data_IF_485058565483
#
_entry.id   IF_485058565483
#
_cell.length_a   1.000
_cell.length_b   1.000
_cell.length_c   1.000
_cell.angle_alpha   90.00
_cell.angle_beta   90.00
_cell.angle_gamma   90.00
#
_symmetry.space_group_name_H-M   'P 1'
#
loop_
_entity.id
_entity.type
_entity.pdbx_description
1 polymer ?
#
# COMPACT_ATOMS: atom_id res chain seq x y z
N UNK A 1 0.43 0.30 15.80
CA UNK A 1 -0.02 1.12 16.56
C UNK A 1 -1.54 0.96 17.24
N UNK A 2 -2.90 0.92 16.31
CA UNK A 2 -3.96 0.46 16.87
C UNK A 2 -3.79 -0.42 18.16
N UNK A 3 -3.05 -1.53 18.30
CA UNK A 3 -3.37 -2.73 18.72
C UNK A 3 -2.90 -2.29 20.23
N UNK A 4 -1.63 -1.28 20.39
CA UNK A 4 -1.39 -0.69 21.84
C UNK A 4 -2.42 0.02 22.29
N UNK A 5 -3.08 1.00 21.70
CA UNK A 5 -3.97 1.90 22.50
C UNK A 5 -5.44 1.03 22.85
N UNK A 6 -5.50 -0.60 22.69
CA UNK A 6 -6.51 -1.26 22.84
C UNK A 6 -6.01 -1.91 24.09
N UNK A 7 -4.82 -2.00 24.38
CA UNK A 7 -4.27 -2.37 25.71
C UNK A 7 -3.77 -1.54 26.89
N UNK A 8 -4.01 0.17 26.41
CA UNK A 8 -3.73 1.04 27.27
C UNK A 8 -5.50 1.24 28.47
N UNK A 9 -4.95 1.63 29.40
CA UNK A 9 -5.83 2.38 30.64
C UNK A 9 -5.99 3.53 30.27
N UNK A 10 -7.21 3.92 30.80
CA UNK A 10 -7.45 5.41 30.22
C UNK A 10 -7.23 5.67 28.99
N UNK A 11 -7.72 5.23 27.99
CA UNK A 11 -7.77 5.49 26.77
C UNK A 11 -8.68 7.28 26.47
N UNK A 12 -9.13 7.62 27.60
CA UNK A 12 -9.68 9.03 26.93
C UNK A 12 -8.30 10.12 27.98
N UNK A 13 -7.48 9.62 28.51
CA UNK A 13 -6.18 10.80 28.78
C UNK A 13 -6.21 10.91 27.97
N UNK A 14 -5.52 12.27 27.81
CA UNK A 14 -4.94 13.82 27.13
C UNK A 14 -3.35 13.44 26.94
N UNK A 15 -2.45 13.38 26.41
CA UNK A 15 -0.92 13.66 26.48
C UNK A 15 -0.44 14.11 27.54
N UNK A 16 -0.91 15.68 27.55
CA UNK A 16 -0.47 16.02 28.98
C UNK A 16 -1.01 15.57 30.30
N UNK A 17 -1.50 14.81 30.49
CA UNK A 17 -1.73 13.72 32.40
C UNK A 17 -0.94 12.48 31.94
N UNK A 18 -0.35 12.14 30.47
CA UNK A 18 0.53 11.18 30.54
C UNK A 18 1.95 11.14 30.84
N UNK A 19 2.41 12.94 30.46
CA UNK A 19 3.91 13.20 30.67
C UNK A 19 3.83 13.78 32.12
N UNK A 20 4.25 12.96 33.11
CA UNK A 20 4.43 13.52 34.71
C UNK A 20 6.10 14.06 34.88
N UNK A 21 6.04 14.15 35.88
CA UNK A 21 7.31 15.26 36.22
C UNK A 21 9.10 14.10 36.27
N UNK A 22 8.27 12.25 36.26
CA UNK A 22 9.02 11.16 36.28
C UNK A 22 9.03 11.12 34.90
N UNK A 23 8.62 11.33 33.78
CA UNK A 23 8.25 10.62 32.24
C UNK A 23 7.40 10.39 31.98
N UNK A 24 7.11 9.57 31.08
CA UNK A 24 6.05 8.86 30.47
C UNK A 24 4.77 8.06 31.40
N UNK A 25 4.36 8.50 31.90
CA UNK A 25 3.19 7.30 32.57
C UNK A 25 1.82 6.43 31.87
N UNK A 26 2.37 5.47 31.32
CA UNK A 26 1.62 4.68 30.48
C UNK A 26 1.07 3.27 31.59
N UNK A 27 0.02 3.20 31.27
CA UNK A 27 -1.00 2.20 32.51
C UNK A 27 -1.05 0.91 31.29
N UNK A 28 -1.18 -0.35 31.52
CA UNK A 28 -1.42 -1.11 30.53
C UNK A 28 -2.21 -2.23 31.07
N UNK A 29 -3.23 -3.02 30.59
CA UNK A 29 -4.69 -4.07 31.48
C UNK A 29 -3.95 -4.67 31.29
N UNK A 30 -2.71 -5.33 30.80
CA UNK A 30 -1.89 -6.73 30.77
C UNK A 30 -0.67 -6.89 30.24
N UNK A 31 -0.05 -7.41 30.65
CA UNK A 31 1.24 -7.79 29.80
C UNK A 31 1.55 -8.13 28.23
N UNK A 32 2.57 -7.77 27.64
CA UNK A 32 2.44 -7.94 25.98
C UNK A 32 3.32 -9.75 25.71
N UNK A 33 2.59 -9.77 25.22
CA UNK A 33 3.30 -11.22 24.04
C UNK A 33 4.04 -10.67 23.46
N UNK A 34 4.84 -11.64 23.12
CA UNK A 34 6.56 -11.60 22.12
C UNK A 34 6.08 -10.92 20.76
N UNK A 35 5.01 -10.85 20.16
CA UNK A 35 4.51 -10.31 19.31
C UNK A 35 4.50 -9.29 19.00
N UNK A 36 4.21 -8.20 20.45
CA UNK A 36 3.50 -7.05 21.20
C UNK A 36 5.12 -5.79 21.16
N UNK A 37 5.80 -7.03 21.98
CA UNK A 37 7.14 -6.45 22.41
C UNK A 37 7.71 -5.03 21.24
N UNK A 38 8.08 -5.69 20.18
CA UNK A 38 9.12 -4.85 19.22
C UNK A 38 8.20 -3.66 18.70
N UNK A 39 7.00 -3.38 18.56
CA UNK A 39 5.75 -2.44 18.74
C UNK A 39 6.00 -2.20 19.41
N UNK A 40 5.74 -1.79 20.97
CA UNK A 40 5.78 -1.24 22.01
C UNK A 40 7.12 -0.71 22.32
N UNK A 41 8.62 -1.29 21.95
CA UNK A 41 9.67 -1.03 21.87
C UNK A 41 9.75 0.37 21.20
N UNK A 42 9.13 0.07 19.99
CA UNK A 42 9.39 1.22 18.67
C UNK A 42 8.55 2.57 19.50
N UNK A 43 7.41 2.11 19.87
CA UNK A 43 6.25 3.42 20.08
C UNK A 43 7.15 4.17 21.44
N UNK A 44 7.87 3.60 22.49
CA UNK A 44 8.32 3.94 23.54
C UNK A 44 9.65 4.54 23.43
N UNK A 45 10.19 4.43 21.87
CA UNK A 45 11.50 5.23 21.32
C UNK A 45 10.89 6.14 20.49
N UNK A 46 9.77 6.16 20.24
CA UNK A 46 9.17 7.36 19.55
C UNK A 46 8.58 8.28 20.78
N UNK A 47 8.35 8.17 21.78
CA UNK A 47 7.70 9.15 22.71
C UNK A 47 8.64 9.66 23.25
N UNK A 48 10.67 8.40 23.43
CA UNK A 48 11.30 9.27 24.22
C UNK A 48 11.63 10.65 23.66
N UNK A 49 11.70 10.80 22.01
CA UNK A 49 12.20 11.61 21.90
C UNK A 49 11.11 13.07 21.74
N UNK A 50 9.83 12.83 22.78
CA UNK A 50 9.18 14.33 23.12
C UNK A 50 9.83 15.03 23.77
N UNK A 51 10.00 16.35 23.62
CA UNK A 51 10.59 17.33 24.27
C UNK A 51 10.06 17.78 25.18
N UNK A 52 8.47 17.16 25.72
CA UNK A 52 8.04 18.39 26.85
C UNK A 52 6.85 18.49 25.84
N UNK A 53 5.77 19.51 26.50
CA UNK A 53 3.94 20.07 26.43
C UNK A 53 4.62 21.52 26.58
N UNK A 54 4.28 22.40 25.74
CA UNK A 54 4.18 23.85 25.07
C UNK A 54 2.83 24.05 25.44
N UNK A 55 2.84 25.76 26.18
CA UNK A 55 1.52 26.49 26.00
C UNK A 55 1.01 26.96 25.01
N UNK A 56 -0.36 26.43 24.93
CA UNK A 56 -1.00 27.23 23.44
C UNK A 56 -1.79 25.93 23.36
N UNK A 57 -1.98 26.59 21.99
CA UNK A 57 -3.13 25.86 20.87
C UNK A 57 -2.05 24.60 20.77
N UNK A 58 -2.80 23.29 20.61
CA UNK A 58 -2.45 22.08 19.54
C UNK A 58 -2.17 22.04 17.96
N UNK A 59 -1.08 22.25 17.42
CA UNK A 59 -1.16 22.41 16.02
C UNK A 59 -0.08 20.90 15.52
N UNK A 60 -0.92 20.96 14.41
CA UNK A 60 -0.76 19.42 13.31
C UNK A 60 0.80 19.57 13.57
N UNK A 61 1.46 18.44 13.83
CA UNK A 61 3.08 18.28 13.66
C UNK A 61 3.56 17.25 12.59
N UNK A 62 4.11 17.36 11.24
CA UNK A 62 4.19 16.49 10.17
C UNK A 62 5.91 16.03 10.55
N UNK A 63 5.99 14.68 11.15
CA UNK A 63 7.10 13.78 11.30
C UNK A 63 8.15 13.72 10.18
N UNK A 64 7.65 14.19 9.36
CA UNK A 64 8.57 13.71 7.93
C UNK A 64 8.97 15.14 7.23
N UNK A 65 9.13 16.14 8.22
CA UNK A 65 10.57 16.72 8.03
C UNK A 65 10.96 17.53 9.45
N UNK A 66 11.67 18.31 9.83
CA UNK A 66 12.56 19.15 10.81
C UNK A 66 11.79 20.20 11.11
N UNK A 67 10.57 20.64 10.20
CA UNK A 67 9.76 21.96 10.30
C UNK A 67 8.87 21.55 11.03
N UNK A 68 8.23 20.44 10.88
CA UNK A 68 6.78 19.71 11.57
C UNK A 68 5.83 19.96 9.86
N UNK A 69 5.93 20.93 8.97
CA UNK A 69 5.13 21.33 8.17
C UNK A 69 4.69 19.84 7.01
N UNK A 70 3.37 19.92 6.79
CA UNK A 70 2.78 18.41 5.92
C UNK A 70 3.54 19.62 4.56
N UNK A 71 3.94 18.46 3.78
CA UNK A 71 3.95 19.09 2.59
C UNK A 71 4.20 17.53 1.60
N UNK A 72 3.48 17.53 0.43
CA UNK A 72 3.33 16.21 -0.56
C UNK A 72 4.49 15.30 -1.14
N UNK A 73 5.58 16.57 -1.44
CA UNK A 73 6.91 15.93 -1.74
C UNK A 73 7.07 15.28 -0.60
N UNK A 74 7.60 15.33 1.12
CA UNK A 74 8.35 15.05 1.85
C UNK A 74 7.50 13.18 2.28
N UNK A 75 5.87 13.50 1.86
CA UNK A 75 5.32 12.38 1.96
C UNK A 75 5.31 11.38 1.51
N UNK A 76 5.99 11.60 -0.19
CA UNK A 76 6.15 10.67 -1.57
C UNK A 76 7.66 10.27 -0.81
N UNK A 77 8.03 10.88 -0.85
CA UNK A 77 9.81 10.15 -0.23
C UNK A 77 9.50 9.61 0.94
N UNK A 78 8.93 9.43 1.53
CA UNK A 78 8.85 8.49 2.96
C UNK A 78 8.19 7.50 2.84
N UNK A 79 7.46 7.66 1.99
CA UNK A 79 6.73 6.45 1.44
C UNK A 79 7.23 5.24 0.57
N UNK A 80 7.97 5.84 -0.40
CA UNK A 80 9.38 5.28 -0.62
C UNK A 80 10.36 4.53 -0.34
N UNK A 81 10.46 5.19 0.79
CA UNK A 81 11.83 4.97 1.43
C UNK A 81 11.64 3.44 2.32
N UNK A 82 10.13 3.51 2.58
CA UNK A 82 9.49 2.07 3.33
C UNK A 82 8.60 1.16 2.42
N UNK A 83 8.65 1.55 1.43
CA UNK A 83 7.66 0.45 0.31
C UNK A 83 9.13 -0.13 -0.14
N UNK A 84 9.28 -1.35 0.35
CA UNK A 84 10.67 -2.07 -0.66
C UNK A 84 10.92 -1.97 -2.27
N UNK A 85 11.68 -1.06 -2.76
CA UNK A 85 11.69 -1.23 -4.27
C UNK A 85 11.74 -2.59 -4.67
N UNK A 86 10.36 -3.00 -5.25
CA UNK A 86 10.54 -4.36 -5.68
C UNK A 86 11.25 -3.50 -7.44
N UNK A 87 12.02 -4.49 -8.18
CA UNK A 87 12.48 -4.21 -9.20
C UNK A 87 11.84 -3.23 -10.11
N UNK A 88 12.81 -2.05 -10.42
CA UNK A 88 11.88 -0.71 -11.00
C UNK A 88 11.34 -1.66 -12.43
N UNK A 89 10.20 -1.85 -12.41
CA UNK A 89 9.14 -1.94 -13.23
C UNK A 89 9.17 -1.14 -14.27
N UNK A 90 9.72 -1.07 -16.03
CA UNK A 90 10.02 -0.24 -16.53
C UNK A 90 8.79 0.61 -16.75
N UNK A 91 7.90 0.95 -15.79
CA UNK A 91 6.68 2.20 -16.20
C UNK A 91 6.92 3.26 -16.99
N UNK A 92 8.11 3.52 -17.44
CA UNK A 92 8.48 5.17 -18.13
C UNK A 92 8.42 4.56 -19.44
N UNK A 93 8.33 3.58 -19.89
CA UNK A 93 8.35 3.10 -21.05
C UNK A 93 7.41 2.92 -21.57
N UNK A 94 6.06 2.31 -20.95
CA UNK A 94 4.62 2.79 -21.04
C UNK A 94 3.68 3.81 -21.72
N UNK A 95 4.92 4.94 -20.52
CA UNK A 95 4.04 5.91 -20.73
C UNK A 95 5.01 7.05 -21.97
N UNK A 96 6.38 6.60 -22.34
CA UNK A 96 7.17 7.28 -23.46
C UNK A 96 6.74 6.82 -24.60
N UNK A 97 6.24 5.40 -24.43
CA UNK A 97 5.81 4.98 -26.02
C UNK A 97 5.04 5.91 -26.48
N UNK A 98 5.12 5.98 -28.60
CA UNK A 98 4.45 7.01 -29.16
C UNK A 98 2.89 6.04 -29.74
N UNK A 99 2.12 5.93 -28.66
CA UNK A 99 1.15 5.45 -28.73
C UNK A 99 0.43 6.27 -28.03
N UNK A 100 -0.92 6.08 -28.69
CA UNK A 100 -2.44 6.75 -28.56
C UNK A 100 -2.30 6.76 -26.70
N UNK A 101 -3.12 6.98 -25.91
CA UNK A 101 -2.63 7.49 -24.33
C UNK A 101 -3.43 6.15 -23.94
N UNK A 102 -4.99 6.04 -24.33
CA UNK A 102 -5.65 4.73 -24.23
C UNK A 102 -5.03 3.31 -24.08
N UNK A 103 -3.80 3.56 -24.94
CA UNK A 103 -2.90 2.06 -25.22
C UNK A 103 -2.02 1.74 -24.04
N UNK A 104 -1.59 3.01 -23.61
CA UNK A 104 -0.59 3.16 -22.64
C UNK A 104 -1.18 2.59 -20.76
N UNK A 105 -2.70 3.48 -21.05
CA UNK A 105 -3.53 2.86 -19.78
C UNK A 105 -3.98 1.47 -20.05
N UNK A 106 -4.59 0.61 -21.21
CA UNK A 106 -4.52 -0.66 -21.24
C UNK A 106 -3.28 -1.77 -20.96
N UNK A 107 -1.87 -1.42 -21.42
CA UNK A 107 -0.78 -1.91 -21.36
C UNK A 107 -0.51 -1.75 -19.49
N UNK A 108 -0.58 -0.53 -19.43
CA UNK A 108 -0.23 -0.09 -17.70
C UNK A 108 -1.39 -1.18 -17.07
N UNK A 109 -2.33 -1.52 -17.18
CA UNK A 109 -3.51 -2.11 -16.16
C UNK A 109 -3.16 -3.89 -16.84
N UNK A 110 -2.66 -3.98 -17.91
CA UNK A 110 -2.25 -5.12 -18.27
C UNK A 110 -1.14 -6.04 -17.61
N UNK A 111 0.33 -4.99 -17.67
CA UNK A 111 1.13 -5.44 -16.77
C UNK A 111 0.76 -5.40 -15.30
N UNK A 112 -0.11 -4.41 -14.77
CA UNK A 112 -0.36 -4.88 -13.30
C UNK A 112 -1.06 -6.38 -12.98
N UNK A 113 -1.45 -7.02 -14.02
CA UNK A 113 -2.08 -7.81 -13.99
C UNK A 113 -3.73 -7.62 -13.14
N UNK A 114 -4.37 -6.15 -13.57
CA UNK A 114 -5.51 -5.86 -12.55
C UNK A 114 -6.96 -5.77 -13.69
N UNK A 115 -6.51 -6.19 -14.86
CA UNK A 115 -7.65 -6.55 -15.74
C UNK A 115 -9.00 -7.51 -15.33
N UNK A 116 -10.08 -7.13 -15.27
CA UNK A 116 -10.95 -7.98 -15.11
C UNK A 116 -11.30 -9.60 -15.11
N UNK A 117 -10.08 -10.38 -15.33
CA UNK A 117 -10.14 -11.68 -15.82
C UNK A 117 -10.48 -12.61 -14.54
N UNK A 118 -11.27 -13.75 -15.05
CA UNK A 118 -11.79 -14.90 -13.80
C UNK A 118 -11.12 -14.87 -12.78
N UNK A 119 -9.49 -15.00 -13.12
CA UNK A 119 -8.59 -15.64 -12.20
C UNK A 119 -8.98 -14.56 -10.91
N UNK A 120 -8.49 -12.99 -11.33
CA UNK A 120 -8.66 -11.80 -10.60
C UNK A 120 -9.59 -11.44 -9.91
N UNK A 121 -11.03 -11.69 -10.43
CA UNK A 121 -12.36 -11.93 -9.89
C UNK A 121 -12.33 -12.84 -8.60
N UNK A 122 -11.87 -14.01 -9.12
CA UNK A 122 -11.69 -15.29 -8.00
C UNK A 122 -10.77 -14.93 -6.55
N UNK A 123 -9.49 -13.83 -7.12
CA UNK A 123 -8.69 -13.10 -5.94
C UNK A 123 -9.42 -12.50 -5.07
N UNK A 124 -10.52 -11.60 -5.91
CA UNK A 124 -11.32 -10.78 -4.94
C UNK A 124 -12.59 -11.32 -4.33
N UNK A 125 -12.45 -12.80 -4.04
CA UNK A 125 -13.70 -13.89 -3.60
C UNK A 125 -15.16 -14.03 -4.12
N UNK A 126 -14.89 -13.66 -6.11
CA UNK A 126 -16.02 -14.32 -6.19
C UNK A 126 -15.88 -16.12 -7.13
N UNK A 127 -16.58 -16.54 -6.73
CA UNK A 127 -16.88 -17.78 -7.12
C UNK A 127 -17.36 -17.82 -8.81
N UNK A 128 -16.54 -17.92 -9.55
CA UNK A 128 -16.75 -18.33 -11.13
C UNK A 128 -15.83 -19.65 -11.93
N UNK A 129 -16.56 -20.04 -12.74
CA UNK A 129 -15.65 -20.94 -13.33
C UNK A 129 -14.14 -20.48 -14.04
N UNK A 130 -13.44 -20.50 -13.69
CA UNK A 130 -11.90 -20.20 -14.53
C UNK A 130 -11.44 -20.35 -15.71
N UNK A 131 -12.22 -21.37 -16.35
CA UNK A 131 -11.84 -21.10 -17.89
C UNK A 131 -11.88 -19.87 -18.74
N UNK A 132 -10.87 -20.34 -19.80
CA UNK A 132 -10.89 -19.16 -20.91
C UNK A 132 -12.26 -18.68 -21.50
N UNK A 133 -12.56 -17.43 -21.66
CA UNK A 133 -13.67 -17.42 -22.83
C UNK A 133 -13.74 -17.53 -23.84
N UNK A 134 -12.32 -17.58 -24.32
CA UNK A 134 -11.98 -17.63 -26.19
C UNK A 134 -11.75 -19.40 -26.33
N UNK A 135 -10.90 -19.55 -25.68
CA UNK A 135 -10.52 -21.07 -26.03
C UNK A 135 -11.20 -22.42 -24.86
N UNK A 136 -12.03 -21.83 -23.75
CA UNK A 136 -12.40 -22.77 -22.94
C UNK A 136 -11.73 -23.69 -22.45
N UNK A 137 -10.36 -24.37 -22.84
CA UNK A 137 -8.90 -25.00 -22.88
C UNK A 137 -8.38 -24.60 -21.35
N UNK A 138 -7.89 -23.31 -20.99
CA UNK A 138 -7.15 -23.07 -20.21
C UNK A 138 -7.71 -22.26 -19.18
N UNK A 139 -6.67 -22.16 -17.98
CA UNK A 139 -7.26 -21.16 -17.25
C UNK A 139 -7.39 -19.73 -17.85
N UNK A 140 -8.22 -18.66 -17.22
CA UNK A 140 -8.24 -17.24 -17.73
C UNK A 140 -7.56 -16.42 -17.00
N UNK A 141 -6.38 -16.62 -16.90
CA UNK A 141 -5.23 -15.31 -16.80
C UNK A 141 -5.57 -14.21 -17.78
N UNK A 142 -4.76 -12.95 -17.73
CA UNK A 142 -4.57 -11.98 -18.45
C UNK A 142 -3.28 -12.15 -19.37
N UNK A 143 -2.35 -12.83 -19.08
CA UNK A 143 -1.26 -13.40 -19.55
C UNK A 143 -1.95 -14.55 -20.80
N UNK A 144 -3.09 -15.58 -20.49
CA UNK A 144 -3.34 -16.12 -21.60
C UNK A 144 -4.33 -15.89 -22.43
N UNK A 145 -5.04 -14.81 -21.88
CA UNK A 145 -6.52 -13.97 -22.76
C UNK A 145 -5.54 -13.22 -23.68
N UNK A 146 -4.60 -12.20 -23.67
CA UNK A 146 -3.83 -11.75 -24.18
C UNK A 146 -3.06 -11.64 -25.09
N UNK A 147 -2.00 -12.82 -24.73
CA UNK A 147 -0.63 -13.49 -25.30
C UNK A 147 -0.56 -14.89 -25.85
N UNK A 148 -1.04 -16.13 -24.72
CA UNK A 148 -1.20 -17.24 -24.92
C UNK A 148 -2.32 -18.17 -25.85
N UNK A 149 -3.46 -17.43 -25.71
CA UNK A 149 -4.69 -17.95 -26.32
C UNK A 149 -4.74 -18.22 -27.84
N UNK A 150 -4.79 -19.13 -28.40
CA UNK A 150 -5.00 -19.93 -30.05
C UNK A 150 -5.86 -18.85 -30.76
N UNK A 151 -7.02 -18.57 -30.34
CA UNK A 151 -7.70 -17.33 -30.71
C UNK A 151 -7.26 -16.01 -30.83
N UNK A 152 -6.21 -15.12 -30.04
CA UNK A 152 -5.55 -14.17 -29.57
C UNK A 152 -4.76 -14.30 -30.46
N UNK A 153 -3.69 -15.04 -31.05
CA UNK A 153 -2.61 -15.24 -31.87
C UNK A 153 -2.97 -15.31 -33.19
N UNK A 154 -3.91 -16.00 -33.24
CA UNK A 154 -4.68 -15.87 -34.72
C UNK A 154 -5.13 -14.49 -35.08
N UNK A 155 -5.70 -13.93 -33.87
CA UNK A 155 -6.54 -12.37 -34.57
C UNK A 155 -4.91 -11.53 -34.72
N UNK A 156 -4.29 -11.32 -33.71
CA UNK A 156 -2.73 -10.48 -33.94
C UNK A 156 -1.55 -11.01 -34.71
N UNK A 157 -1.75 -12.33 -35.56
CA UNK A 157 -1.43 -12.68 -36.88
C UNK A 157 -1.56 -12.14 -38.10
N UNK A 158 -3.48 -11.76 -38.16
CA UNK A 158 -4.43 -11.00 -39.44
C UNK A 158 -4.23 -9.44 -38.59
N UNK A 159 -3.75 -8.99 -39.75
CA UNK A 159 -3.21 -7.40 -40.23
C UNK A 159 -4.30 -6.05 -39.73
N UNK A 160 -5.11 -7.16 -38.00
CA UNK A 160 -6.26 -5.82 -37.60
C UNK A 160 -6.22 -6.05 -36.35
N UNK A 161 -5.56 -6.86 -35.89
CA UNK A 161 -5.38 -6.48 -34.18
C UNK A 161 -4.67 -5.55 -33.34
N UNK A 162 -3.42 -5.23 -33.95
CA UNK A 162 -2.74 -3.85 -33.12
C UNK A 162 -2.54 -3.30 -34.45
N UNK A 163 -3.09 -1.99 -34.20
CA UNK A 163 -3.27 -0.72 -35.55
C UNK A 163 -4.50 -0.91 -36.28
#
# INVERSE_FOLDING_TARGET
IPDIYNVVLGQQNIIAELWTKQGWSFNFRREYNDREIARVAKFLNTVEAFNGLQTGEDVMWWKGNSRGEFKVNSAYKLMNQTTPQTHSWPWKQIWRSKIPHIISCFIWLFAKEVALTQDNLKKRGITLCSSCFLCEEALEKVSHLFLHCKYTQILSNTKYFFF
#
